data_IF_524757285975
#
_entry.id   IF_524757285975
#
_cell.length_a   1.000
_cell.length_b   1.000
_cell.length_c   1.000
_cell.angle_alpha   90.00
_cell.angle_beta   90.00
_cell.angle_gamma   90.00
#
_symmetry.space_group_name_H-M   'P 1'
#
loop_
_entity.id
_entity.type
_entity.pdbx_description
1 polymer ?
#
# COMPACT_ATOMS: atom_id res chain seq x y z
N UNK A 1 -16.89 -17.91 -11.92
CA UNK A 1 -15.46 -17.31 -12.86
C UNK A 1 -14.46 -16.97 -11.43
N UNK A 2 -13.53 -18.03 -11.00
CA UNK A 2 -13.08 -18.22 -10.30
C UNK A 2 -11.86 -17.28 -11.15
N UNK A 3 -11.46 -15.90 -11.17
CA UNK A 3 -10.16 -15.33 -11.94
C UNK A 3 -9.07 -15.19 -10.61
N UNK A 4 -8.43 -15.95 -10.72
CA UNK A 4 -7.15 -16.06 -9.98
C UNK A 4 -6.62 -14.20 -9.84
N UNK A 5 -6.62 -13.98 -9.08
CA UNK A 5 -6.02 -12.39 -9.13
C UNK A 5 -4.31 -12.63 -9.24
N UNK A 6 -4.20 -11.54 -9.93
CA UNK A 6 -2.38 -11.37 -10.30
C UNK A 6 -1.94 -11.54 -9.14
N UNK A 7 -0.87 -12.64 -9.19
CA UNK A 7 -0.10 -12.59 -7.65
C UNK A 7 0.99 -11.16 -8.04
N UNK A 8 1.44 -11.05 -7.12
CA UNK A 8 2.88 -9.85 -6.64
C UNK A 8 3.75 -10.71 -7.03
N UNK A 9 4.32 -11.07 -8.20
CA UNK A 9 5.44 -12.04 -8.78
C UNK A 9 5.90 -11.00 -9.80
N UNK A 10 7.36 -11.03 -9.45
CA UNK A 10 8.29 -10.93 -10.21
C UNK A 10 8.35 -11.62 -11.56
N UNK A 11 8.18 -11.12 -13.09
CA UNK A 11 8.08 -11.87 -13.93
C UNK A 11 9.39 -13.06 -14.31
N UNK A 12 10.14 -12.92 -13.76
CA UNK A 12 11.62 -13.95 -13.84
C UNK A 12 10.96 -15.24 -13.13
N UNK A 13 10.16 -14.87 -12.24
CA UNK A 13 9.95 -16.57 -11.38
C UNK A 13 8.71 -17.09 -12.04
N UNK A 14 8.26 -16.39 -13.32
CA UNK A 14 6.75 -16.71 -13.97
C UNK A 14 7.41 -17.72 -14.62
N UNK A 15 6.80 -19.30 -14.76
CA UNK A 15 7.33 -20.43 -15.01
C UNK A 15 6.55 -20.72 -16.25
N UNK A 16 7.06 -21.56 -17.27
CA UNK A 16 5.45 -22.70 -18.23
C UNK A 16 4.70 -23.22 -17.85
N UNK A 17 5.18 -23.77 -16.40
CA UNK A 17 4.40 -24.86 -15.65
C UNK A 17 2.76 -24.22 -14.90
N UNK A 18 3.30 -22.90 -14.68
CA UNK A 18 2.62 -22.26 -14.07
C UNK A 18 2.10 -22.04 -12.75
N UNK A 19 2.78 -22.85 -11.91
CA UNK A 19 3.10 -22.46 -10.42
C UNK A 19 3.29 -21.03 -10.00
N UNK A 20 2.90 -20.44 -8.90
CA UNK A 20 2.93 -18.97 -9.02
C UNK A 20 3.31 -19.50 -7.58
N UNK A 21 4.66 -19.00 -7.31
CA UNK A 21 5.09 -18.60 -6.06
C UNK A 21 4.81 -17.58 -5.40
N UNK A 22 3.81 -17.74 -4.40
CA UNK A 22 3.89 -16.87 -3.24
C UNK A 22 4.85 -16.29 -2.73
N UNK A 23 5.41 -15.19 -2.68
CA UNK A 23 6.57 -14.58 -1.71
C UNK A 23 5.82 -13.87 -0.20
N UNK A 24 6.78 -14.15 0.76
CA UNK A 24 5.84 -13.65 1.82
C UNK A 24 6.29 -12.02 2.15
N UNK A 25 5.12 -11.67 2.00
CA UNK A 25 4.65 -10.27 2.32
C UNK A 25 6.15 -9.34 2.56
N UNK A 26 6.77 -10.07 3.49
CA UNK A 26 8.43 -9.48 3.81
C UNK A 26 9.30 -9.31 2.64
N UNK A 27 8.54 -9.89 1.57
CA UNK A 27 9.99 -10.22 0.15
C UNK A 27 9.47 -9.48 -0.79
N UNK A 28 9.88 -8.03 -0.90
CA UNK A 28 9.44 -7.05 -1.81
C UNK A 28 9.67 -7.74 -3.62
N UNK A 29 8.96 -7.45 -4.50
CA UNK A 29 8.68 -7.55 -5.92
C UNK A 29 8.80 -5.99 -6.67
N UNK A 30 8.91 -6.14 -7.85
CA UNK A 30 8.94 -5.45 -8.80
C UNK A 30 7.82 -4.58 -8.98
N UNK A 31 6.66 -5.23 -8.25
CA UNK A 31 4.94 -4.61 -8.16
C UNK A 31 4.53 -4.08 -6.96
N UNK A 32 5.31 -4.72 -6.29
CA UNK A 32 4.84 -4.23 -4.66
C UNK A 32 5.02 -2.65 -4.29
N UNK A 33 5.80 -1.46 -5.15
CA UNK A 33 5.69 -0.35 -4.78
C UNK A 33 4.82 0.41 -5.59
N UNK A 34 3.91 -0.14 -6.37
CA UNK A 34 3.73 0.27 -7.38
C UNK A 34 1.90 0.24 -6.82
N UNK A 35 1.88 -1.32 -6.23
CA UNK A 35 0.34 -1.84 -5.52
C UNK A 35 0.55 -0.70 -4.46
N UNK A 36 1.59 -0.83 -3.49
CA UNK A 36 1.02 0.01 -2.34
C UNK A 36 1.40 1.63 -2.75
N UNK A 37 1.20 2.16 -3.48
CA UNK A 37 0.71 3.58 -4.21
C UNK A 37 -0.66 3.35 -4.45
N UNK A 38 -1.05 2.61 -5.50
CA UNK A 38 -2.35 2.02 -6.15
C UNK A 38 -3.32 2.42 -5.20
N UNK A 39 -2.86 1.32 -3.72
CA UNK A 39 -3.83 1.47 -2.49
C UNK A 39 -3.98 2.68 -1.82
N UNK A 40 -2.51 3.55 -1.30
CA UNK A 40 -2.56 4.34 -0.91
C UNK A 40 -3.52 5.57 -1.61
N UNK A 41 -3.42 5.13 -3.09
CA UNK A 41 -4.57 6.50 -4.00
C UNK A 41 -5.38 6.37 -3.54
N UNK A 42 -6.01 5.15 -3.55
CA UNK A 42 -7.58 4.03 -3.44
C UNK A 42 -8.42 5.07 -1.86
N UNK A 43 -7.32 4.96 -1.07
CA UNK A 43 -7.39 5.56 0.33
C UNK A 43 -8.05 6.90 0.20
N UNK A 44 -6.73 7.75 -0.62
CA UNK A 44 -7.05 9.31 -0.53
C UNK A 44 -7.95 9.70 -1.51
N UNK A 45 -8.44 8.80 -2.84
CA UNK A 45 -9.86 9.35 -3.17
C UNK A 45 -10.84 8.95 -2.46
N UNK A 46 -11.06 7.68 -1.87
CA UNK A 46 -12.30 7.78 -0.69
C UNK A 46 -12.38 8.91 0.32
N UNK A 47 -11.20 9.27 0.56
CA UNK A 47 -11.08 10.50 2.06
C UNK A 47 -11.53 11.96 1.28
N UNK A 48 -11.26 12.37 -0.28
CA UNK A 48 -11.92 13.10 -1.00
C UNK A 48 -13.45 13.34 -1.20
N UNK A 49 -13.68 11.70 -1.78
CA UNK A 49 -14.98 11.49 -1.90
C UNK A 49 -16.17 11.83 -0.74
N UNK A 50 -15.61 11.76 0.41
CA UNK A 50 -16.58 11.64 1.63
C UNK A 50 -16.42 13.31 2.30
N UNK A 51 -15.50 13.62 1.80
CA UNK A 51 -14.94 15.02 2.38
C UNK A 51 -16.12 16.15 1.30
N UNK A 52 -17.19 17.06 2.04
CA UNK A 52 -17.76 18.11 1.20
C UNK A 52 -16.93 19.10 0.13
N UNK A 53 -17.44 18.58 -0.92
CA UNK A 53 -16.52 19.44 -1.97
C UNK A 53 -16.15 20.70 -2.15
N UNK A 54 -17.27 21.55 -1.09
CA UNK A 54 -16.68 22.88 -0.84
C UNK A 54 -16.12 23.21 0.39
N UNK A 55 -16.22 22.57 1.70
CA UNK A 55 -14.99 22.19 2.53
C UNK A 55 -15.75 24.11 3.70
N UNK A 56 -16.44 24.24 3.30
CA UNK A 56 -16.94 25.79 3.83
C UNK A 56 -18.36 25.68 5.26
N UNK A 57 -18.77 24.00 5.13
CA UNK A 57 -19.64 24.01 6.45
C UNK A 57 -18.89 23.05 7.19
N UNK A 58 -18.20 23.44 8.21
CA UNK A 58 -17.95 22.31 9.03
C UNK A 58 -19.03 21.51 9.94
N UNK A 59 -20.26 21.85 9.66
CA UNK A 59 -21.72 21.33 10.11
C UNK A 59 -21.29 19.77 9.12
N UNK A 60 -20.87 19.83 8.14
CA UNK A 60 -21.56 18.93 6.98
C UNK A 60 -20.24 17.80 6.89
N UNK A 61 -19.28 17.80 7.72
CA UNK A 61 -18.67 16.63 7.98
C UNK A 61 -18.44 16.57 9.72
N UNK A 62 -19.01 15.91 9.75
CA UNK A 62 -18.84 15.11 11.27
C UNK A 62 -17.68 14.59 11.70
N UNK A 63 -17.73 15.07 13.20
CA UNK A 63 -15.87 14.88 13.33
C UNK A 63 -15.61 13.20 13.41
N UNK A 64 -16.90 12.57 13.39
CA UNK A 64 -16.64 11.03 13.79
C UNK A 64 -16.04 10.68 12.06
N UNK A 65 -16.37 10.85 11.20
CA UNK A 65 -15.71 10.73 10.06
C UNK A 65 -14.35 11.26 9.58
N UNK A 66 -14.01 11.95 10.26
CA UNK A 66 -12.67 12.65 9.89
C UNK A 66 -11.50 11.58 11.28
N UNK A 67 -12.11 11.25 12.23
CA UNK A 67 -11.56 10.41 12.90
C UNK A 67 -11.69 8.66 12.50
N UNK A 68 -13.00 8.38 11.43
CA UNK A 68 -12.32 6.92 11.20
C UNK A 68 -11.76 7.35 9.98
N UNK A 69 -11.82 8.45 8.89
CA UNK A 69 -10.95 8.61 7.82
C UNK A 69 -9.10 8.16 8.61
N UNK A 70 -8.93 9.39 9.78
CA UNK A 70 -7.76 8.95 10.45
C UNK A 70 -7.35 7.82 11.08
N UNK A 71 -8.42 7.00 11.24
CA UNK A 71 -7.50 5.72 11.76
C UNK A 71 -7.76 4.80 10.64
N UNK A 72 -7.85 4.92 9.29
CA UNK A 72 -7.87 4.05 8.00
C UNK A 72 -6.57 3.81 7.61
N UNK A 73 -6.30 5.58 7.98
CA UNK A 73 -4.78 6.17 7.33
C UNK A 73 -3.69 5.53 8.61
N UNK A 74 -4.05 5.50 9.87
CA UNK A 74 -2.90 4.83 10.26
C UNK A 74 -2.83 3.32 10.20
N UNK A 75 -4.09 2.82 10.24
CA UNK A 75 -3.77 1.38 10.20
C UNK A 75 -3.10 0.73 8.78
N UNK A 76 -3.69 1.60 7.31
CA UNK A 76 -2.81 1.22 6.47
C UNK A 76 -1.55 1.78 6.03
N UNK A 77 -0.78 2.40 7.09
CA UNK A 77 0.72 2.68 7.42
C UNK A 77 1.23 1.55 7.98
N UNK A 78 0.18 1.05 9.12
CA UNK A 78 0.51 0.02 10.46
C UNK A 78 1.05 -1.33 9.33
N UNK A 79 0.52 -1.38 8.59
CA UNK A 79 -0.30 -3.08 7.35
C UNK A 79 0.67 -2.89 6.47
N UNK A 80 1.54 -1.62 6.05
CA UNK A 80 2.58 -1.69 5.01
C UNK A 80 3.96 -2.61 5.58
N UNK A 81 4.69 -2.94 4.79
CA UNK A 81 5.59 -3.82 4.51
C UNK A 81 6.60 -3.07 5.06
N UNK A 82 7.46 -3.84 6.32
CA UNK A 82 8.98 -3.36 6.74
C UNK A 82 9.30 -2.04 5.64
N UNK A 83 9.84 -2.32 4.36
CA UNK A 83 10.34 -1.46 3.22
C UNK A 83 9.95 -0.43 3.05
N UNK A 84 8.29 0.03 3.27
CA UNK A 84 7.24 0.73 2.76
C UNK A 84 7.20 1.61 4.34
N UNK A 85 7.23 1.20 5.45
CA UNK A 85 7.11 1.87 7.03
C UNK A 85 8.12 3.08 7.03
N UNK A 86 7.44 4.42 7.24
CA UNK A 86 8.76 5.57 7.45
C UNK A 86 9.45 5.87 8.61
N UNK A 87 9.60 4.81 9.45
CA UNK A 87 10.21 4.93 10.67
C UNK A 87 11.40 5.07 10.73
N UNK A 88 12.04 5.32 11.75
CA UNK A 88 13.92 5.43 11.36
C UNK A 88 13.98 3.79 11.53
N UNK A 89 13.10 2.73 12.35
CA UNK A 89 13.76 1.03 12.72
C UNK A 89 14.02 0.42 11.06
N UNK A 90 12.52 0.67 10.78
CA UNK A 90 12.28 0.02 9.47
C UNK A 90 12.90 0.27 8.35
N UNK A 91 13.32 1.62 8.16
CA UNK A 91 14.19 2.51 6.90
C UNK A 91 15.51 1.59 7.36
N UNK A 92 16.30 1.55 8.06
CA UNK A 92 17.08 0.87 8.61
C UNK A 92 17.72 -0.55 8.61
N UNK A 93 16.31 -1.22 8.54
CA UNK A 93 16.11 -2.71 8.29
C UNK A 93 16.07 -2.78 6.65
N UNK A 94 15.48 -1.97 6.17
CA UNK A 94 14.78 -2.15 4.66
C UNK A 94 16.57 -1.70 3.62
N UNK A 95 17.07 -1.52 4.23
CA UNK A 95 18.67 -0.30 3.69
C UNK A 95 19.38 -1.39 2.51
N UNK A 96 19.44 -2.56 2.58
CA UNK A 96 20.21 -3.65 1.91
C UNK A 96 18.93 -3.82 0.63
N UNK A 97 17.50 -3.97 1.07
CA UNK A 97 16.69 -3.89 -0.06
C UNK A 97 16.31 -3.03 -0.86
N UNK A 98 16.31 -1.79 -0.34
CA UNK A 98 16.18 -0.66 -1.20
C UNK A 98 18.08 -0.25 -2.24
N UNK A 99 19.02 -1.07 -1.62
CA UNK A 99 20.34 -0.52 -2.63
C UNK A 99 20.02 -1.80 -3.90
N UNK A 100 19.36 -3.00 -3.35
CA UNK A 100 19.22 -3.92 -4.28
C UNK A 100 17.99 -3.63 -5.42
N UNK A 101 17.22 -2.71 -4.62
CA UNK A 101 15.96 -2.49 -5.61
C UNK A 101 15.04 -0.97 -5.38
N UNK A 102 16.02 -0.07 -6.68
CA UNK A 102 16.05 1.21 -5.76
C UNK A 102 14.73 2.05 -6.57
N UNK A 103 14.03 1.18 -6.65
CA UNK A 103 12.49 1.56 -7.08
C UNK A 103 10.96 1.21 -5.81
N UNK A 104 12.06 0.86 -5.23
CA UNK A 104 11.55 0.50 -3.16
C UNK A 104 11.82 1.96 -2.52
N UNK A 105 12.77 2.23 -2.98
CA UNK A 105 13.40 3.65 -1.95
C UNK A 105 12.36 5.12 -2.19
#
# INVERSE_FOLDING_TARGET
>A
MSVSYTSDTDDQFITGAGVSYEFPPAVPTSMSASIARIEFASLCEETVNQLPVSGLDPKECGYGAVLGLGARFQNYLKDLSVFFQPDLTSIRQSQAICEERPYIA
#
